data_IF_669632187824
#
_entry.id   IF_669632187824
#
_cell.length_a   1.000
_cell.length_b   1.000
_cell.length_c   1.000
_cell.angle_alpha   90.00
_cell.angle_beta   90.00
_cell.angle_gamma   90.00
#
_symmetry.space_group_name_H-M   'P 1'
#
loop_
_entity.id
_entity.type
_entity.pdbx_description
1 polymer ?
#
# COMPACT_ATOMS: atom_id res chain seq x y z
N UNK A 1 -0.71 -6.02 -21.52
CA UNK A 1 -1.42 -6.06 -20.73
C UNK A 1 -0.43 -6.07 -18.99
N UNK A 2 0.31 -5.39 -19.34
CA UNK A 2 1.49 -5.45 -18.47
C UNK A 2 1.37 -3.81 -17.13
N UNK A 3 1.03 -3.09 -17.25
CA UNK A 3 0.73 -2.15 -16.94
C UNK A 3 -0.38 -2.18 -15.45
N UNK A 4 -0.95 -3.48 -15.60
CA UNK A 4 -1.95 -3.60 -14.15
C UNK A 4 -1.19 -4.57 -13.46
N UNK A 5 -0.04 -5.33 -13.24
CA UNK A 5 0.56 -6.38 -13.02
C UNK A 5 1.70 -5.56 -12.39
N UNK A 6 2.37 -4.44 -12.84
CA UNK A 6 3.29 -3.35 -12.06
C UNK A 6 3.13 -2.55 -10.97
N UNK A 7 1.32 -2.26 -11.31
CA UNK A 7 0.90 -1.28 -10.14
C UNK A 7 0.34 -2.47 -9.20
N UNK A 8 0.23 -3.05 -8.97
CA UNK A 8 0.04 -4.13 -7.92
C UNK A 8 1.01 -4.56 -7.41
N UNK A 9 1.65 -4.55 -8.01
CA UNK A 9 3.00 -4.78 -7.19
C UNK A 9 3.49 -3.85 -6.25
N UNK A 10 3.55 -2.55 -6.75
CA UNK A 10 3.78 -1.42 -6.26
C UNK A 10 3.46 -1.25 -4.72
N UNK A 11 1.71 -1.35 -5.15
CA UNK A 11 0.38 -1.48 -4.20
C UNK A 11 1.23 -2.17 -2.83
N UNK A 12 1.48 -3.47 -2.71
CA UNK A 12 1.87 -4.77 -1.85
C UNK A 12 3.46 -4.33 -1.36
N UNK A 13 4.01 -3.93 -2.39
CA UNK A 13 5.49 -3.62 -1.89
C UNK A 13 5.37 -2.40 -0.70
N UNK A 14 4.73 -1.39 -1.12
CA UNK A 14 4.06 -0.05 -0.63
C UNK A 14 3.72 -0.56 1.12
N UNK A 15 2.74 -1.19 1.15
CA UNK A 15 2.03 -1.65 2.33
C UNK A 15 2.84 -2.76 3.37
N UNK A 16 3.74 -3.66 2.62
CA UNK A 16 4.86 -4.28 3.07
C UNK A 16 5.58 -3.29 3.43
N UNK A 17 6.19 -2.57 3.06
CA UNK A 17 6.70 -1.71 3.45
C UNK A 17 6.67 -1.35 4.88
N UNK A 18 5.59 -0.44 4.98
CA UNK A 18 4.76 -0.12 5.95
C UNK A 18 4.56 -0.42 7.44
N UNK A 19 3.78 -1.40 7.28
CA UNK A 19 3.01 -2.47 8.08
C UNK A 19 3.79 -3.50 8.19
N UNK A 20 4.69 -3.28 7.63
CA UNK A 20 5.29 -5.12 7.65
C UNK A 20 4.68 -6.31 7.96
N UNK A 21 3.38 -6.81 7.11
CA UNK A 21 2.68 -7.79 6.65
C UNK A 21 3.53 -8.63 5.53
N UNK A 22 2.81 -10.02 5.77
CA UNK A 22 3.70 -10.86 5.09
C UNK A 22 2.90 -10.60 3.57
N UNK A 23 3.31 -11.04 2.94
CA UNK A 23 2.99 -11.16 1.21
C UNK A 23 1.68 -11.62 1.26
N UNK A 24 1.37 -12.82 1.63
CA UNK A 24 -0.05 -13.11 1.83
C UNK A 24 -0.80 -13.07 2.31
N UNK A 25 -1.17 -12.39 3.25
CA UNK A 25 -1.73 -11.39 4.23
C UNK A 25 -2.10 -10.11 3.47
N UNK A 26 -1.26 -9.23 2.43
CA UNK A 26 -1.48 -8.64 1.91
C UNK A 26 -2.15 -9.02 0.51
N UNK A 27 -2.04 -10.03 -0.23
CA UNK A 27 -2.53 -11.28 -1.12
C UNK A 27 -3.99 -11.15 -1.07
N UNK A 28 -4.50 -11.52 0.57
CA UNK A 28 -5.63 -12.21 0.77
C UNK A 28 -6.68 -10.44 0.86
N UNK A 29 -6.36 -9.26 0.91
CA UNK A 29 -7.14 -8.20 1.02
C UNK A 29 -7.75 -7.73 -0.44
N UNK A 30 -9.08 -7.81 -0.15
CA UNK A 30 -9.72 -7.52 -1.07
C UNK A 30 -9.26 -6.12 -2.07
N UNK A 31 -9.13 -6.00 -3.11
CA UNK A 31 -8.69 -5.02 -4.06
C UNK A 31 -8.95 -3.26 -3.61
N UNK A 32 -9.94 -3.16 -3.25
CA UNK A 32 -10.96 -2.00 -2.82
C UNK A 32 -10.47 -1.62 -1.09
N UNK A 33 -9.96 -2.60 -0.21
CA UNK A 33 -9.41 -2.64 1.14
C UNK A 33 -8.04 -2.39 0.71
N UNK A 34 -7.02 -2.80 0.17
CA UNK A 34 -5.57 -2.82 -0.54
C UNK A 34 -5.53 -1.32 -0.75
N UNK A 35 -6.43 -0.59 -1.75
CA UNK A 35 -6.18 0.63 -2.45
C UNK A 35 -6.37 1.51 -1.17
N UNK A 36 -7.66 1.47 -0.18
CA UNK A 36 -7.41 1.77 1.16
C UNK A 36 -6.01 2.41 2.14
N UNK A 37 -5.77 1.65 2.54
CA UNK A 37 -4.55 1.16 2.99
C UNK A 37 -3.14 2.07 2.45
N UNK A 38 -3.34 1.81 1.05
CA UNK A 38 -2.15 3.02 0.14
C UNK A 38 -2.12 4.41 0.65
N UNK A 39 -3.80 4.69 0.41
CA UNK A 39 -4.11 6.23 0.70
C UNK A 39 -3.81 6.78 2.02
N UNK A 40 -4.06 5.55 3.08
CA UNK A 40 -4.25 6.17 4.63
C UNK A 40 -2.81 6.21 4.48
N UNK A 41 -1.57 5.55 4.22
CA UNK A 41 -0.31 5.80 4.53
C UNK A 41 -0.18 6.53 4.20
N UNK A 42 0.13 6.96 2.98
CA UNK A 42 0.01 8.37 2.10
C UNK A 42 -0.39 9.88 3.21
N UNK A 43 -1.64 9.55 3.65
CA UNK A 43 -1.79 10.91 4.58
C UNK A 43 -0.79 10.86 5.86
N UNK A 44 -0.57 9.72 6.02
CA UNK A 44 -0.14 9.70 7.34
C UNK A 44 1.45 9.93 6.91
N UNK A 45 2.06 9.37 6.19
CA UNK A 45 3.21 10.05 5.57
C UNK A 45 2.99 12.06 5.48
N UNK A 46 2.20 12.41 5.16
CA UNK A 46 2.07 13.70 4.58
C UNK A 46 2.03 14.67 5.53
N UNK A 47 0.72 14.05 6.55
CA UNK A 47 1.09 14.85 7.95
C UNK A 47 2.79 14.58 8.66
N UNK A 48 3.15 13.95 9.05
CA UNK A 48 4.45 13.34 9.43
C UNK A 48 5.45 14.56 8.92
N UNK A 49 5.54 14.67 7.32
CA UNK A 49 6.37 15.36 6.60
C UNK A 49 5.59 17.15 6.94
N UNK A 50 4.60 17.40 7.50
CA UNK A 50 4.09 18.89 7.04
C UNK A 50 4.42 19.22 8.92
N UNK A 51 4.60 18.33 9.80
CA UNK A 51 5.18 18.52 11.30
C UNK A 51 6.30 18.52 11.97
N UNK A 52 7.45 18.25 10.54
CA UNK A 52 8.71 18.54 10.31
C UNK A 52 9.30 19.76 9.99
#
# INVERSE_FOLDING_TARGET
>A
MTQDSDRLFEEIAYIAYHFHWSLDDILDLEHPLRRRFVEEIGRINQRLNEEH
#
